data_IF_638739926929
#
_entry.id   IF_638739926929
#
_cell.length_a   1.000
_cell.length_b   1.000
_cell.length_c   1.000
_cell.angle_alpha   90.00
_cell.angle_beta   90.00
_cell.angle_gamma   90.00
#
_symmetry.space_group_name_H-M   'P 1'
#
loop_
_entity.id
_entity.type
_entity.pdbx_description
1 polymer ?
#
# COMPACT_ATOMS: atom_id res chain seq x y z
N UNK A 1 -14.54 1.60 13.27
CA UNK A 1 -13.50 2.15 13.53
C UNK A 1 -12.44 0.41 14.07
N UNK A 2 -11.18 0.54 14.36
CA UNK A 2 -10.59 -0.49 14.32
C UNK A 2 -9.33 0.46 15.57
N UNK A 3 -9.14 -0.75 16.96
CA UNK A 3 -8.33 -0.25 17.75
C UNK A 3 -6.87 -0.65 17.68
N UNK A 4 -5.99 -0.44 17.74
CA UNK A 4 -4.66 -1.10 17.87
C UNK A 4 -3.95 -0.68 18.64
N UNK A 5 -4.01 -2.06 19.78
CA UNK A 5 -2.93 -1.51 21.25
C UNK A 5 -1.47 -2.24 21.07
N UNK A 6 -0.97 -1.60 22.08
CA UNK A 6 0.63 -2.11 21.82
C UNK A 6 1.64 -2.03 20.48
N UNK A 7 1.22 -0.69 20.11
CA UNK A 7 1.67 -0.68 18.34
C UNK A 7 2.91 0.28 18.75
N UNK A 8 4.01 0.20 17.98
CA UNK A 8 5.22 1.04 18.00
C UNK A 8 4.93 1.93 17.16
N UNK A 9 5.21 3.77 18.09
CA UNK A 9 5.22 4.68 17.83
C UNK A 9 6.33 5.34 17.08
N UNK A 10 6.77 5.18 15.58
CA UNK A 10 8.41 5.48 14.99
C UNK A 10 7.51 6.70 13.84
N UNK A 11 8.78 7.20 13.22
CA UNK A 11 8.44 7.81 11.72
C UNK A 11 7.68 6.96 10.72
N UNK A 12 7.43 5.78 10.56
CA UNK A 12 6.84 5.30 9.59
C UNK A 12 5.46 4.71 9.72
N UNK A 13 5.26 5.04 11.22
CA UNK A 13 4.10 5.04 11.87
C UNK A 13 2.79 5.98 11.73
N UNK A 14 3.97 7.05 12.23
CA UNK A 14 3.62 8.35 12.01
C UNK A 14 3.25 9.15 10.75
N UNK A 15 4.46 9.03 9.52
CA UNK A 15 3.61 9.38 7.91
C UNK A 15 2.64 8.63 7.40
N UNK A 16 1.92 7.52 8.11
CA UNK A 16 0.72 6.58 7.59
C UNK A 16 -0.14 7.53 8.39
N UNK A 17 -0.15 7.82 9.27
CA UNK A 17 -1.03 8.63 10.04
C UNK A 17 -1.61 9.70 9.32
N UNK A 18 -0.41 10.41 9.08
CA UNK A 18 -0.58 11.71 8.47
C UNK A 18 -1.07 11.30 7.19
N UNK A 19 -0.55 10.36 6.11
CA UNK A 19 -1.17 10.02 4.79
C UNK A 19 -2.84 9.85 5.12
N UNK A 20 -3.11 8.82 6.39
CA UNK A 20 -3.90 8.29 6.26
C UNK A 20 -5.27 9.95 6.54
N UNK A 21 -4.89 11.00 7.31
CA UNK A 21 -5.33 12.07 7.77
C UNK A 21 -5.90 13.10 6.84
N UNK A 22 -4.71 13.19 5.82
CA UNK A 22 -4.94 13.91 4.47
C UNK A 22 -6.25 13.00 3.33
N UNK A 23 -6.39 11.69 3.40
CA UNK A 23 -7.39 11.55 2.95
C UNK A 23 -8.53 11.66 3.41
N UNK A 24 -9.12 12.24 4.53
CA UNK A 24 -10.06 12.11 5.46
C UNK A 24 -10.40 10.81 6.63
N UNK A 25 -9.14 10.19 6.57
CA UNK A 25 -9.65 9.11 7.53
C UNK A 25 -9.06 9.94 8.64
N UNK A 26 -9.99 9.47 10.35
CA UNK A 26 -9.72 9.90 11.45
C UNK A 26 -8.65 8.69 12.22
N UNK A 27 -7.72 9.52 13.04
CA UNK A 27 -6.09 8.34 12.89
C UNK A 27 -6.14 9.74 14.76
N UNK A 28 -6.90 8.72 15.66
CA UNK A 28 -6.57 9.58 16.83
C UNK A 28 -5.49 8.54 18.03
N UNK A 29 -4.89 8.91 18.40
CA UNK A 29 -3.40 8.27 19.46
C UNK A 29 -3.46 8.68 20.81
N UNK A 30 -4.18 7.87 21.32
CA UNK A 30 -5.17 8.38 22.91
C UNK A 30 -4.13 8.34 24.46
N UNK A 31 -2.79 7.20 23.57
CA UNK A 31 -1.59 7.02 24.57
C UNK A 31 -0.32 6.74 23.29
N UNK A 32 0.80 6.65 24.19
CA UNK A 32 2.31 6.01 23.18
C UNK A 32 2.48 4.78 22.40
N UNK A 33 0.88 3.79 22.76
CA UNK A 33 1.32 3.00 21.86
C UNK A 33 -0.40 2.29 21.46
N UNK A 34 -1.09 3.00 21.30
CA UNK A 34 -2.74 2.95 20.49
C UNK A 34 -2.97 3.85 19.43
N UNK A 35 -3.30 3.17 18.49
CA UNK A 35 -4.06 3.82 17.36
C UNK A 35 -5.41 3.22 17.32
N UNK A 36 -6.46 4.87 17.58
CA UNK A 36 -7.77 4.35 16.91
C UNK A 36 -7.97 5.15 15.28
N UNK A 37 -8.23 4.39 14.64
CA UNK A 37 -9.04 4.64 13.37
C UNK A 37 -10.12 4.12 13.04
N UNK A 38 -10.86 5.32 12.54
CA UNK A 38 -12.53 5.26 12.02
C UNK A 38 -11.97 5.86 10.15
N UNK A 39 -12.91 5.16 9.65
CA UNK A 39 -13.22 5.04 8.43
C UNK A 39 -14.37 5.22 7.90
N UNK A 40 -14.97 6.06 6.82
CA UNK A 40 -15.98 5.78 6.61
C UNK A 40 -16.40 4.62 5.45
N UNK A 41 -15.08 4.31 4.88
CA UNK A 41 -14.45 3.13 3.98
C UNK A 41 -14.45 4.20 2.47
N UNK A 42 -14.83 5.62 2.65
CA UNK A 42 -14.36 6.33 1.37
C UNK A 42 -13.07 7.52 1.92
N UNK A 43 -12.09 7.09 0.38
CA UNK A 43 -10.94 8.21 1.07
C UNK A 43 -11.03 9.15 0.41
N UNK A 44 -10.45 10.44 0.49
CA UNK A 44 -10.72 12.04 -0.70
C UNK A 44 -9.23 11.41 -1.15
N UNK A 45 -8.93 12.16 -2.49
CA UNK A 45 -7.83 11.91 -3.12
C UNK A 45 -7.44 13.56 -2.63
N UNK A 46 -5.97 13.61 -1.49
CA UNK A 46 -5.54 15.18 -1.75
C UNK A 46 -5.39 15.51 -2.52
N UNK A 47 -5.15 17.54 -2.85
CA UNK A 47 -4.92 17.60 -3.78
C UNK A 47 -2.91 17.67 -3.49
N UNK A 48 -2.08 17.27 -2.90
CA UNK A 48 -0.74 17.27 -2.52
C UNK A 48 -0.39 15.64 -2.54
N UNK A 49 0.91 15.48 -2.97
CA UNK A 49 1.44 14.07 -2.54
C UNK A 49 1.30 13.14 -1.03
N UNK A 50 0.82 12.46 -1.03
CA UNK A 50 0.78 11.42 0.02
C UNK A 50 2.71 11.17 0.76
N UNK A 51 2.88 11.99 1.63
CA UNK A 51 4.74 12.10 1.66
C UNK A 51 4.89 10.71 2.78
N UNK A 52 5.75 10.03 2.13
CA UNK A 52 5.74 8.79 3.15
C UNK A 52 7.53 8.62 3.47
N UNK A 53 7.95 9.88 3.62
CA UNK A 53 9.65 9.85 3.93
C UNK A 53 10.46 8.77 3.57
N UNK A 54 10.94 7.45 4.53
CA UNK A 54 11.41 6.74 4.03
C UNK A 54 10.53 5.31 4.02
N UNK A 55 9.59 5.26 4.64
CA UNK A 55 8.72 4.44 5.23
C UNK A 55 8.29 3.26 4.15
N UNK A 56 9.42 2.26 3.53
CA UNK A 56 9.23 1.66 2.88
C UNK A 56 7.71 0.80 2.36
N UNK A 57 7.32 0.05 4.09
CA UNK A 57 6.30 -0.43 4.04
C UNK A 57 4.99 0.34 3.81
N UNK A 58 4.75 1.36 4.19
CA UNK A 58 3.76 2.10 4.14
C UNK A 58 4.10 2.88 2.61
N UNK A 59 4.31 3.34 1.49
CA UNK A 59 4.60 2.86 0.43
C UNK A 59 4.38 2.41 -0.28
N UNK A 60 4.43 1.11 0.24
CA UNK A 60 3.97 -0.23 -0.99
C UNK A 60 2.59 -0.60 -0.59
N UNK A 61 2.49 -0.22 0.57
CA UNK A 61 1.07 -1.07 0.95
C UNK A 61 0.07 0.36 0.61
N UNK A 62 -0.24 1.50 1.09
CA UNK A 62 -0.63 2.59 0.34
C UNK A 62 -0.99 2.17 -1.13
N UNK A 63 0.40 2.47 -2.08
CA UNK A 63 0.89 2.06 -3.55
C UNK A 63 -0.48 1.34 -4.20
N UNK A 64 -0.72 0.16 -3.26
CA UNK A 64 -2.05 -1.05 -3.56
C UNK A 64 -2.90 -0.91 -3.41
N UNK A 65 -3.39 -0.32 -2.12
CA UNK A 65 -4.33 -0.19 -1.49
C UNK A 65 -4.98 0.83 -2.17
N UNK A 66 -4.65 2.31 -2.44
CA UNK A 66 -5.15 3.22 -3.31
C UNK A 66 -5.85 3.06 -4.68
N UNK A 67 -5.22 1.69 -4.88
CA UNK A 67 -5.92 1.11 -6.46
C UNK A 67 -7.70 1.24 -6.09
N UNK A 68 -8.19 0.38 -4.91
CA UNK A 68 -9.45 0.82 -4.68
C UNK A 68 -10.38 1.81 -4.19
N UNK A 69 -9.19 2.71 -4.14
CA UNK A 69 -10.54 4.08 -4.14
C UNK A 69 -10.60 4.82 -5.34
N UNK A 70 -11.67 5.89 -5.28
CA UNK A 70 -11.68 6.71 -6.65
C UNK A 70 -10.77 7.79 -6.55
N UNK A 71 -10.40 8.13 -7.56
CA UNK A 71 -9.39 9.52 -7.58
C UNK A 71 -8.21 9.49 -7.95
N UNK A 72 -7.33 10.16 -8.04
CA UNK A 72 -5.99 10.88 -8.69
C UNK A 72 -5.09 10.89 -7.55
N UNK A 73 -3.93 10.12 -7.24
CA UNK A 73 -2.96 10.06 -6.16
C UNK A 73 -1.87 10.08 -6.73
N UNK A 74 -1.03 11.01 -5.71
CA UNK A 74 0.43 10.64 -5.55
C UNK A 74 0.94 10.27 -4.46
N UNK A 75 1.65 9.20 -4.65
CA UNK A 75 2.70 8.64 -3.47
C UNK A 75 4.36 8.46 -3.55
N UNK A 76 4.27 9.95 -2.43
CA UNK A 76 6.00 9.97 -2.66
C UNK A 76 6.83 10.02 -1.25
N UNK A 77 7.86 10.35 -1.16
CA UNK A 77 9.20 10.40 -0.15
C UNK A 77 10.18 10.99 -0.32
N UNK A 78 11.01 10.79 0.52
CA UNK A 78 12.17 11.64 0.62
C UNK A 78 13.05 11.24 -0.77
N UNK A 79 14.26 11.60 -0.67
CA UNK A 79 15.41 11.45 -1.72
C UNK A 79 15.89 10.03 -1.64
N UNK A 80 16.03 9.37 -0.20
CA UNK A 80 16.00 8.05 -0.22
C UNK A 80 15.11 6.50 -0.86
N UNK A 81 13.78 7.07 -0.39
CA UNK A 81 12.62 6.81 -0.85
C UNK A 81 12.80 6.87 -2.33
N UNK A 82 12.63 7.71 -2.69
CA UNK A 82 12.65 8.21 -4.72
C UNK A 82 13.71 7.07 -5.11
N UNK A 83 15.08 6.47 -4.43
CA UNK A 83 15.89 5.41 -5.10
C UNK A 83 15.53 3.97 -4.72
N UNK A 84 14.81 3.80 -4.02
CA UNK A 84 14.32 2.23 -3.73
C UNK A 84 13.41 2.41 -4.70
N UNK A 85 13.35 0.85 -5.03
CA UNK A 85 12.61 0.36 -6.20
C UNK A 85 10.96 0.20 -5.85
N UNK A 86 10.21 0.19 -6.74
CA UNK A 86 8.69 -0.40 -6.53
C UNK A 86 8.00 -0.62 -7.85
N UNK A 87 8.86 -0.55 -9.13
CA UNK A 87 8.32 -1.10 -10.38
C UNK A 87 7.57 -2.70 -10.27
N UNK A 88 8.03 -3.12 -9.74
CA UNK A 88 7.37 -5.04 -9.72
C UNK A 88 5.89 -4.80 -9.15
N UNK A 89 5.65 -4.07 -8.26
CA UNK A 89 4.38 -3.23 -7.41
C UNK A 89 3.63 -2.82 -8.75
N UNK A 90 4.00 -1.94 -9.20
CA UNK A 90 3.45 -0.98 -10.54
C UNK A 90 3.07 -1.96 -11.63
N UNK A 91 4.15 -2.59 -11.94
CA UNK A 91 3.78 -3.91 -13.05
C UNK A 91 2.59 -4.74 -12.80
N UNK A 92 2.28 -5.29 -11.49
CA UNK A 92 1.63 -6.06 -10.96
C UNK A 92 0.54 -5.52 -10.88
N UNK A 93 0.13 -4.27 -10.63
CA UNK A 93 -1.13 -3.57 -10.53
C UNK A 93 -1.90 -3.09 -11.68
N UNK A 94 -0.78 -2.48 -12.93
CA UNK A 94 -1.14 -2.49 -14.43
C UNK A 94 -1.91 -3.88 -14.75
N UNK A 95 -1.11 -4.98 -14.57
CA UNK A 95 -1.33 -6.00 -15.24
C UNK A 95 -3.22 -5.86 -14.60
N UNK A 96 -3.71 -5.77 -13.61
CA UNK A 96 -5.10 -5.86 -13.56
C UNK A 96 -5.95 -4.58 -13.32
N UNK A 97 -4.91 -3.63 -14.49
CA UNK A 97 -6.29 -2.93 -15.32
C UNK A 97 -6.15 -1.18 -14.50
N UNK A 98 -5.08 -1.32 -13.01
CA UNK A 98 -4.79 -0.26 -12.88
C UNK A 98 -4.16 1.12 -13.75
N UNK A 99 -4.43 2.10 -13.68
CA UNK A 99 -3.69 3.03 -14.16
C UNK A 99 -3.10 3.62 -13.15
N UNK A 100 -1.42 3.48 -13.08
CA UNK A 100 -0.58 3.62 -12.14
C UNK A 100 1.02 3.70 -12.94
N UNK A 101 1.84 4.64 -12.46
CA UNK A 101 2.66 5.08 -13.19
C UNK A 101 3.88 5.30 -12.30
N UNK A 102 4.95 4.65 -12.12
CA UNK A 102 6.15 5.22 -11.45
C UNK A 102 7.66 5.52 -12.45
N UNK A 103 7.76 6.36 -13.48
CA UNK A 103 8.88 6.34 -14.79
C UNK A 103 10.20 6.08 -14.72
N UNK A 104 10.76 6.21 -13.42
CA UNK A 104 11.81 5.86 -12.80
C UNK A 104 12.07 4.73 -12.47
N UNK A 105 10.54 3.75 -12.20
CA UNK A 105 11.03 2.58 -11.32
C UNK A 105 10.80 2.74 -9.75
N UNK A 106 10.64 3.64 -9.25
CA UNK A 106 10.58 4.30 -7.88
C UNK A 106 10.10 5.56 -7.88
N UNK A 107 9.50 5.91 -6.51
CA UNK A 107 8.70 7.00 -6.32
C UNK A 107 9.25 8.33 -6.65
N UNK A 108 8.33 9.34 -7.07
CA UNK A 108 7.17 9.54 -7.17
C UNK A 108 6.27 8.33 -7.99
N UNK A 109 4.88 7.56 -7.02
CA UNK A 109 3.96 6.89 -7.82
C UNK A 109 2.86 7.40 -8.47
N UNK A 110 2.32 7.83 -9.03
CA UNK A 110 0.75 8.52 -9.95
C UNK A 110 0.03 7.07 -10.08
N UNK A 111 -1.03 7.40 -9.04
CA UNK A 111 -2.24 6.00 -9.07
C UNK A 111 -3.66 7.19 -9.45
N UNK A 112 -3.97 6.40 -10.13
CA UNK A 112 -5.76 6.80 -10.91
C UNK A 112 -6.35 5.68 -10.23
N UNK A 113 -7.03 5.93 -9.18
CA UNK A 113 -7.92 4.94 -8.72
C UNK A 113 -9.30 4.54 -9.34
N UNK A 114 -10.00 3.64 -9.50
CA UNK A 114 -11.61 3.12 -9.95
C UNK A 114 -12.01 2.47 -9.72
N UNK A 115 -11.93 2.55 -8.22
CA UNK A 115 -12.71 2.08 -6.97
C UNK A 115 -12.90 0.30 -7.03
N UNK A 116 -11.69 0.22 -7.09
CA UNK A 116 -11.47 -1.41 -6.55
C UNK A 116 -10.51 -2.14 -7.76
N UNK A 117 -9.68 -3.35 -7.26
CA UNK A 117 -9.30 -3.98 -8.15
C UNK A 117 -9.80 -4.99 -8.93
N UNK A 118 -9.89 -5.08 -10.23
CA UNK A 118 -10.49 -6.32 -10.79
C UNK A 118 -10.62 -7.81 -10.57
N UNK A 119 -11.13 -8.91 -10.51
CA UNK A 119 -10.69 -10.21 -10.38
C UNK A 119 -9.65 -10.41 -11.11
N UNK A 120 -8.72 -11.51 -11.10
CA UNK A 120 -7.91 -11.89 -11.71
C UNK A 120 -6.61 -12.45 -10.93
N UNK A 121 -5.97 -13.48 -11.89
CA UNK A 121 -4.40 -13.52 -11.26
C UNK A 121 -3.39 -12.67 -12.02
N UNK A 122 -2.30 -12.28 -10.69
CA UNK A 122 -1.25 -11.88 -10.70
C UNK A 122 -0.13 -12.44 -10.54
N UNK A 123 0.96 -13.18 -11.83
CA UNK A 123 2.12 -13.62 -11.36
C UNK A 123 3.38 -12.34 -10.53
N UNK A 124 3.88 -12.65 -9.75
CA UNK A 124 4.80 -11.96 -8.77
C UNK A 124 5.90 -12.68 -8.63
N UNK A 125 7.71 -12.51 -8.95
CA UNK A 125 8.59 -13.64 -8.41
C UNK A 125 8.73 -13.13 -7.33
N UNK A 126 8.41 -14.37 -6.08
CA UNK A 126 8.76 -15.24 -4.58
C UNK A 126 9.86 -14.29 -4.26
N UNK A 127 10.88 -13.84 -4.95
CA UNK A 127 12.35 -14.07 -4.50
C UNK A 127 12.81 -12.02 -4.02
N UNK A 128 11.60 -11.37 -4.75
CA UNK A 128 11.01 -9.83 -4.37
C UNK A 128 11.11 -9.45 -3.28
N UNK A 129 10.72 -8.57 -2.68
CA UNK A 129 10.40 -8.41 -0.99
C UNK A 129 8.98 -8.78 -0.97
N UNK A 130 8.85 -9.65 0.15
CA UNK A 130 7.19 -9.96 0.88
C UNK A 130 6.58 -8.73 0.58
N UNK A 131 6.83 -7.36 0.83
CA UNK A 131 5.77 -6.27 1.05
C UNK A 131 4.77 -6.01 -0.65
N UNK A 132 5.81 -6.19 -1.62
CA UNK A 132 5.07 -6.28 -2.73
C UNK A 132 4.14 -7.52 -2.81
N UNK A 133 4.16 -8.35 -2.24
CA UNK A 133 3.55 -9.49 -2.35
C UNK A 133 2.37 -9.29 -0.99
N UNK A 134 2.70 -8.78 -0.03
CA UNK A 134 1.42 -8.78 1.19
C UNK A 134 0.71 -7.10 0.96
N UNK A 135 0.92 -6.55 -0.23
CA UNK A 135 0.46 -5.44 -0.37
C UNK A 135 -0.69 -5.39 -1.82
N UNK A 136 -0.29 -6.37 -2.15
CA UNK A 136 -1.53 -7.12 -3.49
C UNK A 136 -2.07 -8.19 -2.59
N UNK A 137 -1.62 -8.68 -1.88
CA UNK A 137 -3.25 -9.78 -0.74
C UNK A 137 -3.80 -8.83 -0.30
N UNK A 138 -3.45 -7.65 0.60
CA UNK A 138 -4.58 -6.74 1.16
C UNK A 138 -5.43 -6.15 0.18
N UNK A 139 -4.72 -5.52 -0.39
CA UNK A 139 -5.77 -4.86 -1.91
C UNK A 139 -6.44 -6.04 -2.76
N UNK A 140 -5.83 -6.99 -2.63
CA UNK A 140 -6.90 -7.82 -3.29
C UNK A 140 -8.16 -8.11 -2.79
N UNK A 141 -8.00 -8.45 -1.33
CA UNK A 141 -9.13 -8.37 -0.28
C UNK A 141 -9.90 -7.55 -0.18
N UNK A 142 -10.02 -5.82 -0.48
CA UNK A 142 -10.73 -4.93 -1.05
C UNK A 142 -10.77 -4.54 -2.14
N UNK A 143 -10.72 -5.67 -3.70
CA UNK A 143 -10.82 -5.94 -4.82
C UNK A 143 -12.48 -5.60 -4.98
N UNK A 144 -13.47 -5.90 -6.25
CA UNK A 144 -14.21 -6.41 -7.15
C UNK A 144 -14.74 -7.35 -7.38
N UNK A 145 -13.68 -8.44 -7.44
CA UNK A 145 -13.66 -9.67 -6.99
C UNK A 145 -12.50 -10.54 -6.67
N UNK A 146 -12.26 -12.23 -7.02
CA UNK A 146 -11.76 -12.80 -6.54
C UNK A 146 -9.86 -12.49 -6.91
N UNK A 147 -8.89 -12.19 -6.22
CA UNK A 147 -7.58 -11.86 -6.74
C UNK A 147 -6.52 -12.81 -6.95
N UNK A 148 -6.01 -13.85 -7.19
CA UNK A 148 -4.66 -14.51 -6.92
C UNK A 148 -3.38 -14.17 -6.89
N UNK A 149 -3.12 -14.10 -6.16
CA UNK A 149 -1.23 -13.71 -6.37
C UNK A 149 -0.72 -15.37 -6.24
N UNK A 150 0.02 -15.33 -7.66
CA UNK A 150 0.91 -16.50 -7.83
C UNK A 150 2.22 -16.43 -7.75
N UNK A 151 3.32 -16.75 -6.96
CA UNK A 151 4.66 -16.56 -6.93
C UNK A 151 5.09 -17.64 -7.59
N UNK A 152 5.80 -16.41 -8.73
CA UNK A 152 7.06 -17.43 -9.58
C UNK A 152 8.64 -17.62 -8.88
N UNK A 153 9.34 -18.37 -9.59
CA UNK A 153 10.52 -18.48 -8.82
C UNK A 153 10.95 -19.95 -8.08
N UNK A 154 12.18 -20.23 -7.70
CA UNK A 154 12.54 -21.09 -7.21
C UNK A 154 12.26 -20.98 -5.35
N UNK A 155 12.67 -19.61 -4.86
CA UNK A 155 12.44 -19.46 -3.13
C UNK A 155 11.22 -18.80 -3.24
N UNK A 156 10.57 -18.47 -2.01
CA UNK A 156 9.60 -17.43 -1.38
C UNK A 156 10.88 -16.88 -0.31
N UNK A 157 10.96 -15.58 -0.47
CA UNK A 157 11.77 -14.46 0.41
C UNK A 157 10.93 -14.22 1.72
N UNK A 158 10.94 -14.31 2.51
CA UNK A 158 10.59 -13.77 3.90
C UNK A 158 8.91 -14.41 4.04
N UNK A 159 9.07 -15.83 3.87
CA UNK A 159 7.79 -16.25 4.07
C UNK A 159 6.54 -15.94 5.37
N UNK A 160 7.41 -15.62 6.29
CA UNK A 160 7.07 -15.24 7.61
C UNK A 160 5.97 -14.24 7.26
N UNK A 161 6.57 -13.06 6.83
CA UNK A 161 5.67 -11.81 6.60
C UNK A 161 4.56 -12.13 6.15
N UNK A 162 4.35 -13.02 5.30
CA UNK A 162 3.71 -13.40 4.09
C UNK A 162 2.25 -14.31 4.88
N UNK A 163 2.91 -15.42 5.60
CA UNK A 163 2.20 -15.66 6.95
C UNK A 163 1.36 -15.21 7.23
N UNK A 164 1.92 -13.78 8.04
CA UNK A 164 1.50 -12.86 9.09
C UNK A 164 0.29 -12.43 8.31
N UNK A 165 0.64 -12.03 6.94
CA UNK A 165 -0.83 -10.89 6.03
C UNK A 165 -1.96 -11.82 5.99
N UNK A 166 -1.61 -13.50 5.67
CA UNK A 166 -3.02 -14.12 5.69
C UNK A 166 -3.78 -15.01 7.09
N UNK A 167 -3.20 -14.39 8.39
CA UNK A 167 -3.61 -14.86 9.25
C UNK A 167 -4.79 -14.19 9.69
#
# INVERSE_FOLDING_TARGET
TSRLTGALKSDDTRVMSEALRLMGVQVDEPDDSTFVVTSSGHWQAPQQALFLGNAGTATRFLTAALANFEGDFVVDGDEYMRKRPIGPLVDALQRMGVEVSAPSGCPPVAIKGKGGLEAGRIEIDGNLSSQYVSALLMAGACGKGPVEVALTGSEIGARGYLDLTLA
#
